data_IF_628411945632
#
_entry.id   IF_628411945632
#
_cell.length_a   1.000
_cell.length_b   1.000
_cell.length_c   1.000
_cell.angle_alpha   90.00
_cell.angle_beta   90.00
_cell.angle_gamma   90.00
#
_symmetry.space_group_name_H-M   'P 1'
#
loop_
_entity.id
_entity.type
_entity.pdbx_description
1 polymer ?
#
# COMPACT_ATOMS: atom_id res chain seq x y z
N UNK A 1 -26.73 14.72 -11.50
CA UNK A 1 -25.72 13.96 -10.27
C UNK A 1 -24.38 14.52 -10.21
N UNK A 2 -23.98 14.65 -9.12
CA UNK A 2 -22.77 15.37 -8.73
C UNK A 2 -21.47 14.35 -8.70
N UNK A 3 -20.51 14.70 -8.29
CA UNK A 3 -19.46 14.44 -8.22
C UNK A 3 -19.28 13.47 -7.18
N UNK A 4 -18.81 12.35 -6.79
CA UNK A 4 -18.78 11.77 -5.74
C UNK A 4 -17.51 11.97 -4.76
N UNK A 5 -16.62 12.34 -5.37
CA UNK A 5 -15.45 13.09 -4.45
C UNK A 5 -14.85 13.54 -4.91
N UNK A 6 -14.94 15.06 -4.06
CA UNK A 6 -14.14 16.32 -4.00
C UNK A 6 -12.78 16.71 -3.20
N UNK A 7 -11.81 17.07 -3.50
CA UNK A 7 -10.65 17.28 -3.01
C UNK A 7 -10.21 18.33 -3.47
N UNK A 8 -10.03 19.10 -2.10
CA UNK A 8 -9.29 20.59 -2.09
C UNK A 8 -8.55 20.42 -1.18
N UNK A 9 -7.24 22.02 -1.12
CA UNK A 9 -6.01 21.79 -0.02
C UNK A 9 -6.13 23.31 -0.51
N UNK A 10 -5.21 23.84 0.69
CA UNK A 10 -4.22 25.29 0.61
C UNK A 10 -3.26 24.82 1.46
N UNK A 11 -1.50 25.10 0.81
CA UNK A 11 -0.67 24.89 1.75
C UNK A 11 0.41 25.45 1.28
N UNK A 12 1.03 26.18 2.54
CA UNK A 12 2.32 26.89 2.62
C UNK A 12 3.04 26.61 3.58
N UNK A 13 4.25 26.67 2.42
CA UNK A 13 5.50 25.72 2.86
C UNK A 13 6.70 27.17 3.49
N UNK A 14 7.66 26.97 4.08
CA UNK A 14 8.77 27.69 4.57
C UNK A 14 8.35 29.05 5.14
N UNK A 15 7.36 29.40 5.67
CA UNK A 15 7.61 30.82 5.92
C UNK A 15 7.93 30.70 7.44
N UNK A 16 8.80 31.16 7.70
CA UNK A 16 9.74 31.58 8.67
C UNK A 16 9.87 30.49 9.69
N UNK A 17 9.61 30.34 10.43
CA UNK A 17 9.46 29.12 11.62
C UNK A 17 8.31 28.44 10.81
N UNK A 18 7.25 28.37 10.46
CA UNK A 18 6.34 27.70 9.90
C UNK A 18 7.27 26.78 8.79
N UNK A 19 7.21 25.91 8.77
CA UNK A 19 7.94 24.69 7.58
C UNK A 19 7.01 24.24 6.72
N UNK A 20 5.80 23.95 7.58
CA UNK A 20 4.55 23.39 6.22
C UNK A 20 3.04 23.53 7.38
N UNK A 21 2.22 24.25 6.20
CA UNK A 21 1.02 24.29 7.23
C UNK A 21 -0.17 23.69 6.06
N UNK A 22 -0.90 23.14 6.11
CA UNK A 22 -2.36 22.61 5.33
C UNK A 22 -3.48 22.84 5.97
N UNK A 23 -4.39 22.82 4.98
CA UNK A 23 -6.29 22.86 5.45
C UNK A 23 -6.40 22.40 4.41
N UNK A 24 -7.67 22.10 4.65
CA UNK A 24 -8.62 21.24 4.09
C UNK A 24 -7.96 19.77 4.06
N UNK A 25 -7.64 18.71 2.70
CA UNK A 25 -7.48 17.18 2.44
C UNK A 25 -5.95 17.54 2.42
N UNK A 26 -5.34 16.11 3.63
CA UNK A 26 -3.94 16.42 3.54
C UNK A 26 -3.31 14.58 4.04
N UNK A 27 -2.73 14.13 3.73
CA UNK A 27 -1.83 12.87 4.61
C UNK A 27 -0.74 13.29 5.12
N UNK A 28 -0.58 12.48 6.38
CA UNK A 28 0.31 12.77 7.53
C UNK A 28 1.33 11.39 7.57
N UNK A 29 2.10 11.20 7.80
CA UNK A 29 2.93 9.86 8.19
C UNK A 29 4.04 10.41 9.21
N UNK A 30 3.89 9.83 10.62
CA UNK A 30 4.52 9.86 12.26
C UNK A 30 5.50 8.82 12.22
N UNK A 31 6.68 8.79 12.59
CA UNK A 31 7.46 7.85 12.87
C UNK A 31 8.11 7.02 11.94
N UNK A 32 7.79 5.36 11.98
CA UNK A 32 7.68 4.25 11.26
C UNK A 32 5.87 3.78 10.62
N UNK A 33 5.26 4.70 10.88
CA UNK A 33 4.05 4.44 10.59
C UNK A 33 2.89 3.48 11.98
N UNK A 34 3.49 3.49 12.92
CA UNK A 34 2.74 2.09 13.81
C UNK A 34 1.68 3.46 14.20
N UNK A 35 1.58 4.57 14.70
CA UNK A 35 0.35 4.96 15.03
C UNK A 35 -0.19 5.74 13.90
N UNK A 36 0.34 6.89 12.83
CA UNK A 36 -0.02 7.45 12.13
C UNK A 36 0.99 7.09 10.70
N UNK A 37 -0.02 6.79 9.48
CA UNK A 37 0.48 6.71 8.36
C UNK A 37 -0.55 6.51 7.33
N UNK A 38 -1.59 7.66 6.95
CA UNK A 38 -1.91 7.78 5.67
C UNK A 38 -0.82 7.62 4.23
N UNK A 39 0.13 7.46 3.84
CA UNK A 39 0.66 7.53 2.93
C UNK A 39 0.77 6.12 2.09
N UNK A 40 0.65 5.69 0.62
CA UNK A 40 0.72 4.98 0.44
C UNK A 40 1.78 3.61 0.26
N UNK A 41 1.65 2.38 0.38
CA UNK A 41 3.22 1.50 0.52
C UNK A 41 3.11 0.29 -0.50
N UNK A 42 4.26 0.56 -1.43
CA UNK A 42 4.62 -0.31 -2.17
C UNK A 42 4.66 -1.92 -1.90
N UNK A 43 4.74 -2.14 -0.84
CA UNK A 43 5.02 -3.77 -0.75
C UNK A 43 6.23 -3.40 0.28
N UNK A 44 6.86 -5.27 0.50
CA UNK A 44 7.94 -5.45 1.27
C UNK A 44 9.85 -5.03 -0.02
N UNK A 45 9.93 -5.02 -0.85
CA UNK A 45 10.54 -5.36 -1.63
C UNK A 45 10.86 -4.20 -2.26
N UNK A 46 9.76 -2.94 -2.22
CA UNK A 46 10.09 -1.28 -2.58
C UNK A 46 9.89 -0.69 -1.33
N UNK A 47 9.75 -0.83 -0.53
CA UNK A 47 9.75 -0.53 1.08
C UNK A 47 11.64 -0.43 2.05
N UNK A 48 12.48 -1.71 1.29
CA UNK A 48 13.46 -1.97 1.41
C UNK A 48 14.65 -0.28 1.74
N UNK A 49 14.44 0.45 1.38
CA UNK A 49 15.29 2.00 0.93
C UNK A 49 14.52 3.10 2.44
N UNK A 50 13.21 3.13 2.15
CA UNK A 50 12.45 3.62 2.77
C UNK A 50 12.75 3.01 4.48
N UNK A 51 12.40 2.05 5.21
CA UNK A 51 12.50 1.43 6.00
C UNK A 51 13.38 1.93 7.49
N UNK A 52 14.92 2.62 6.56
CA UNK A 52 15.65 2.96 7.66
C UNK A 52 15.55 4.39 7.96
N UNK A 53 14.17 4.75 8.04
CA UNK A 53 14.25 6.60 8.11
C UNK A 53 12.72 6.65 9.23
N UNK A 54 13.07 7.15 9.88
CA UNK A 54 11.84 7.96 10.53
C UNK A 54 11.29 9.10 9.80
N UNK A 55 9.79 9.63 9.67
CA UNK A 55 9.15 10.59 8.97
C UNK A 55 8.44 11.34 9.31
N UNK A 56 8.29 12.60 9.55
CA UNK A 56 6.99 13.14 10.28
C UNK A 56 6.78 14.50 8.72
N UNK A 57 6.00 13.59 7.88
CA UNK A 57 5.24 14.02 6.39
C UNK A 57 4.17 14.35 6.79
N UNK A 58 4.21 15.77 6.80
CA UNK A 58 2.79 16.67 6.13
C UNK A 58 2.82 17.09 4.34
N UNK A 59 1.71 16.31 3.59
CA UNK A 59 1.55 16.68 2.36
C UNK A 59 -0.08 16.59 1.82
N UNK A 60 -0.34 17.46 1.14
CA UNK A 60 -1.53 17.20 0.58
C UNK A 60 -2.15 16.40 0.09
N UNK A 61 -3.30 16.25 0.13
CA UNK A 61 -3.98 14.56 -0.40
C UNK A 61 -4.44 14.68 -2.26
N UNK A 62 -3.78 14.29 -2.76
CA UNK A 62 -3.79 14.32 -4.59
C UNK A 62 -4.09 13.18 -4.95
N UNK A 63 -4.79 11.96 -4.31
CA UNK A 63 -4.51 10.72 -4.69
C UNK A 63 -6.30 10.59 -4.62
N UNK A 64 -6.94 9.89 -5.74
CA UNK A 64 -8.47 9.46 -5.48
C UNK A 64 -8.66 8.77 -4.22
N UNK A 65 -8.32 8.13 -3.61
CA UNK A 65 -8.11 7.40 -2.61
C UNK A 65 -9.22 8.02 -1.66
N UNK A 66 -10.51 8.11 -1.12
CA UNK A 66 -11.56 8.11 -0.26
C UNK A 66 -11.70 8.22 1.17
N UNK A 67 -10.54 6.81 1.69
CA UNK A 67 -10.26 6.32 2.78
C UNK A 67 -8.99 7.22 3.75
N UNK A 68 -8.01 6.83 2.65
CA UNK A 68 -6.89 7.56 3.21
C UNK A 68 -6.34 8.47 3.17
N UNK A 69 -6.87 9.62 4.12
CA UNK A 69 -7.13 11.35 4.04
C UNK A 69 -7.20 11.80 5.30
N UNK A 70 -6.87 12.71 6.07
CA UNK A 70 -7.68 13.56 7.01
C UNK A 70 -8.07 14.74 6.51
N UNK A 71 -8.86 15.51 7.29
CA UNK A 71 -9.67 16.44 6.27
C UNK A 71 -9.56 17.79 7.86
N UNK A 72 -9.06 18.70 7.77
CA UNK A 72 -8.83 20.13 8.41
C UNK A 72 -7.07 20.62 7.92
N UNK A 73 -6.83 20.71 8.92
CA UNK A 73 -6.11 21.56 9.38
C UNK A 73 -4.80 20.93 10.04
N UNK A 74 -3.60 20.95 9.69
CA UNK A 74 -2.09 20.43 10.13
C UNK A 74 -1.10 21.36 9.91
N UNK A 75 -0.18 20.96 10.79
CA UNK A 75 1.12 22.39 10.57
C UNK A 75 2.43 21.93 11.22
N UNK A 76 3.23 21.95 10.85
CA UNK A 76 4.78 21.74 11.46
C UNK A 76 5.57 22.91 11.48
N UNK A 77 6.10 23.02 12.78
CA UNK A 77 6.93 24.29 13.23
C UNK A 77 8.30 23.85 13.73
N UNK A 78 9.12 24.76 13.11
CA UNK A 78 10.59 24.33 13.69
C UNK A 78 10.59 25.70 14.91
N UNK A 79 10.79 25.45 16.07
CA UNK A 79 10.66 25.83 17.35
C UNK A 79 12.45 26.73 17.77
N UNK A 80 12.60 25.62 17.41
CA UNK A 80 14.36 25.74 16.92
C UNK A 80 15.09 25.25 15.98
N UNK A 81 16.59 25.25 15.78
CA UNK A 81 17.67 24.53 15.15
C UNK A 81 17.27 22.96 15.41
N UNK A 82 16.49 22.34 16.25
CA UNK A 82 16.80 21.20 16.48
C UNK A 82 15.81 20.94 17.33
N UNK A 83 14.66 21.85 17.64
CA UNK A 83 13.18 21.12 17.90
C UNK A 83 12.48 21.77 16.90
N UNK A 84 10.86 20.78 16.97
CA UNK A 84 10.21 20.92 15.95
C UNK A 84 8.54 20.12 16.36
N UNK A 85 7.68 20.96 16.12
CA UNK A 85 6.15 20.44 16.65
C UNK A 85 5.78 20.38 15.21
N UNK A 86 4.98 19.03 15.35
CA UNK A 86 3.51 19.01 14.37
C UNK A 86 2.81 19.11 15.41
N UNK A 87 1.19 19.91 14.95
CA UNK A 87 0.24 19.68 15.60
C UNK A 87 -0.91 19.38 14.15
N UNK A 88 -2.41 19.03 14.38
CA UNK A 88 -2.95 18.29 13.43
C UNK A 88 -4.46 18.12 13.74
N UNK A 89 -5.32 18.33 13.43
CA UNK A 89 -7.23 17.97 14.09
C UNK A 89 -7.35 17.69 12.48
N UNK A 90 -8.78 16.72 12.17
CA UNK A 90 -9.08 16.27 11.27
C UNK A 90 -10.87 16.06 11.82
N UNK A 91 -11.35 16.08 11.12
CA UNK A 91 -12.97 15.70 10.82
C UNK A 91 -13.73 15.81 10.00
N UNK A 92 -13.82 14.71 9.74
CA UNK A 92 -14.82 13.95 8.33
C UNK A 92 -15.77 12.98 8.16
N UNK A 93 -16.81 13.14 7.48
CA UNK A 93 -17.50 12.16 7.68
C UNK A 93 -16.96 10.44 6.77
N UNK A 94 -17.75 9.79 7.30
CA UNK A 94 -17.06 8.34 6.78
C UNK A 94 -18.16 7.27 6.72
N UNK A 95 -17.69 6.47 5.91
CA UNK A 95 -18.76 5.50 5.64
C UNK A 95 -18.63 4.38 6.44
N UNK A 96 -19.90 3.65 6.64
CA UNK A 96 -20.12 2.85 7.54
C UNK A 96 -21.03 2.12 7.53
N UNK A 97 -20.75 0.39 8.25
CA UNK A 97 -22.18 -0.41 7.76
C UNK A 97 -22.65 -0.38 9.31
N UNK A 98 -23.49 0.00 9.44
CA UNK A 98 -24.29 0.06 10.62
C UNK A 98 -24.86 -1.44 10.92
N UNK A 99 -24.93 -1.33 12.64
CA UNK A 99 -25.53 -2.52 13.23
C UNK A 99 -27.05 -2.68 12.96
N UNK A 100 -28.29 -3.55 13.49
CA UNK A 100 -29.32 -3.47 12.88
C UNK A 100 -30.02 -2.52 14.10
N UNK A 101 -29.39 -2.03 14.93
CA UNK A 101 -29.47 -0.74 16.10
C UNK A 101 -29.72 0.47 15.58
N UNK A 102 -29.05 1.05 14.12
CA UNK A 102 -28.80 2.10 13.59
C UNK A 102 -28.02 2.94 14.53
N UNK A 103 -27.53 2.09 15.20
CA UNK A 103 -26.73 3.89 16.34
C UNK A 103 -25.62 3.24 16.45
N UNK A 104 -24.65 1.75 16.42
CA UNK A 104 -23.43 1.52 16.10
C UNK A 104 -23.28 1.21 15.05
N UNK A 105 -21.81 0.85 14.82
CA UNK A 105 -21.14 0.90 13.72
C UNK A 105 -20.38 -0.38 13.91
N UNK A 106 -21.13 -1.44 12.69
CA UNK A 106 -20.91 -2.92 12.99
C UNK A 106 -18.81 -2.54 11.59
N UNK A 107 -18.59 -2.10 10.89
CA UNK A 107 -17.66 -1.83 10.15
C UNK A 107 -17.24 -0.63 9.22
N UNK A 108 -16.23 0.07 9.28
CA UNK A 108 -15.83 1.14 8.51
C UNK A 108 -15.46 0.65 7.54
N UNK A 109 -15.85 1.40 6.39
CA UNK A 109 -15.32 1.11 4.71
C UNK A 109 -14.83 2.22 4.41
N UNK A 110 -13.95 1.22 3.76
CA UNK A 110 -12.57 2.27 3.01
C UNK A 110 -12.64 1.81 1.48
N UNK A 111 -14.22 1.09 0.84
CA UNK A 111 -13.94 1.40 -0.93
C UNK A 111 -14.27 2.46 -1.59
N UNK A 112 -15.01 3.54 -1.03
CA UNK A 112 -15.79 4.50 -1.46
C UNK A 112 -16.60 3.84 -2.55
N UNK A 113 -17.27 2.87 -2.61
CA UNK A 113 -18.04 2.89 -4.03
C UNK A 113 -19.61 3.10 -3.27
N UNK A 114 -20.15 3.65 -4.20
CA UNK A 114 -21.30 4.30 -3.88
C UNK A 114 -22.37 4.28 -5.38
N UNK A 115 -22.52 2.60 -5.70
CA UNK A 115 -23.34 2.25 -7.20
C UNK A 115 -24.67 2.31 -6.85
N UNK A 116 -25.00 1.14 -5.47
CA UNK A 116 -26.14 0.83 -5.80
C UNK A 116 -26.66 1.76 -4.41
N UNK A 117 -28.10 0.94 -4.13
CA UNK A 117 -28.69 1.69 -3.53
C UNK A 117 -28.30 1.31 -1.24
N UNK A 118 -27.97 0.11 -1.52
CA UNK A 118 -27.42 -0.48 -0.37
C UNK A 118 -25.74 0.20 -0.02
N UNK A 119 -24.92 0.29 -0.81
CA UNK A 119 -23.77 1.22 -0.72
C UNK A 119 -23.97 2.70 -0.54
N UNK A 120 -24.93 3.30 -1.31
CA UNK A 120 -25.23 4.58 -0.67
C UNK A 120 -26.17 5.01 0.54
N UNK A 121 -26.94 4.13 0.96
CA UNK A 121 -27.55 3.84 2.85
C UNK A 121 -25.93 4.21 3.38
N UNK A 122 -25.02 3.52 3.07
CA UNK A 122 -23.71 3.37 4.19
C UNK A 122 -22.92 4.72 4.18
N UNK A 123 -23.03 5.41 3.12
CA UNK A 123 -22.48 6.77 2.58
C UNK A 123 -22.12 7.71 3.67
N UNK A 124 -21.64 8.39 4.35
CA UNK A 124 -21.35 9.31 5.31
C UNK A 124 -22.03 9.16 6.16
N UNK A 125 -22.42 8.25 6.80
CA UNK A 125 -23.11 8.17 7.76
C UNK A 125 -22.72 7.96 8.95
N UNK A 126 -21.19 8.34 9.45
CA UNK A 126 -20.65 8.12 10.16
C UNK A 126 -19.38 9.31 10.77
N UNK A 127 -19.26 9.86 11.84
CA UNK A 127 -18.20 11.23 11.98
C UNK A 127 -17.08 10.36 12.00
N UNK A 128 -15.87 10.83 12.24
CA UNK A 128 -14.59 10.47 12.84
C UNK A 128 -13.89 12.16 12.50
N UNK A 129 -13.52 11.84 13.81
CA UNK A 129 -12.58 13.68 14.74
C UNK A 129 -11.52 12.58 15.46
N UNK A 130 -10.33 12.97 14.75
CA UNK A 130 -8.73 13.24 15.07
C UNK A 130 -8.26 14.54 15.34
N UNK A 131 -7.26 13.78 16.48
CA UNK A 131 -6.19 15.19 16.96
C UNK A 131 -4.93 14.60 17.43
N UNK A 132 -4.09 15.51 16.98
CA UNK A 132 -2.85 15.20 17.70
C UNK A 132 -1.78 16.24 17.30
N UNK A 133 -0.47 15.49 17.98
CA UNK A 133 0.58 16.16 18.08
C UNK A 133 1.57 15.29 17.87
N UNK A 134 3.09 15.76 17.29
CA UNK A 134 4.29 14.96 17.41
C UNK A 134 5.56 16.08 17.52
N UNK A 135 6.35 15.99 18.67
CA UNK A 135 7.47 17.15 19.15
C UNK A 135 8.72 15.93 18.76
N UNK A 136 9.57 16.63 17.55
CA UNK A 136 10.70 15.69 17.17
C UNK A 136 12.17 16.63 17.25
N UNK A 137 12.88 16.38 17.87
CA UNK A 137 14.32 16.98 18.15
C UNK A 137 14.95 15.89 17.37
N UNK A 138 15.91 16.69 16.80
CA UNK A 138 17.47 16.63 15.99
C UNK A 138 18.29 17.02 16.27
N UNK A 139 19.66 16.35 16.60
CA UNK A 139 20.78 16.51 16.79
C UNK A 139 22.11 15.88 15.69
N UNK A 140 22.57 16.10 15.09
CA UNK A 140 23.55 15.91 14.08
C UNK A 140 22.98 14.58 13.31
N UNK A 141 23.32 13.26 13.22
CA UNK A 141 22.41 12.28 12.35
C UNK A 141 21.49 11.51 12.72
N UNK A 142 21.16 12.22 14.56
CA UNK A 142 20.21 11.49 15.35
C UNK A 142 18.87 12.47 15.43
N UNK A 143 17.80 11.70 15.51
CA UNK A 143 16.58 12.36 15.59
C UNK A 143 15.62 10.85 16.27
N UNK A 144 14.84 11.96 17.74
CA UNK A 144 13.72 11.08 18.24
C UNK A 144 12.69 11.98 17.98
N UNK A 145 11.30 11.74 18.54
CA UNK A 145 10.32 12.02 18.48
C UNK A 145 9.06 11.56 19.28
N UNK A 146 8.38 11.93 20.14
CA UNK A 146 7.36 11.67 21.49
C UNK A 146 5.95 12.51 20.04
N UNK A 147 4.90 11.49 19.98
CA UNK A 147 3.90 11.38 19.59
C UNK A 147 2.70 11.22 19.78
N UNK A 148 1.49 11.48 20.19
CA UNK A 148 0.37 11.41 20.61
C UNK A 148 -0.66 11.52 19.71
N UNK A 149 -1.85 10.75 19.69
CA UNK A 149 -3.74 11.13 19.08
C UNK A 149 -4.25 10.30 19.93
N UNK A 150 -5.95 11.44 19.32
CA UNK A 150 -6.76 11.17 20.11
C UNK A 150 -7.38 11.00 18.58
N UNK A 151 -8.25 9.82 18.80
CA UNK A 151 -9.54 9.36 17.71
C UNK A 151 -10.81 9.72 18.04
N UNK A 152 -12.09 10.32 18.20
CA UNK A 152 -13.71 9.90 18.49
C UNK A 152 -14.58 9.77 17.29
N UNK A 153 -15.37 9.34 17.43
CA UNK A 153 -16.77 8.50 16.62
C UNK A 153 -17.52 9.36 17.29
N UNK A 154 -18.50 10.04 16.36
CA UNK A 154 -20.11 9.90 17.14
C UNK A 154 -20.63 8.97 16.87
N UNK A 155 -20.74 7.85 16.54
CA UNK A 155 -21.17 6.32 16.97
C UNK A 155 -20.14 5.27 17.32
N UNK A 156 -20.52 4.63 18.30
CA UNK A 156 -19.97 3.51 18.64
C UNK A 156 -19.59 2.34 17.95
N UNK A 157 -18.25 2.00 18.04
CA UNK A 157 -17.54 1.18 17.30
C UNK A 157 -18.19 -0.40 17.71
N UNK A 158 -18.65 -1.19 17.30
CA UNK A 158 -19.43 -2.16 17.64
C UNK A 158 -18.85 -3.43 16.55
N UNK A 159 -17.93 -3.91 16.20
CA UNK A 159 -18.06 -5.01 15.83
C UNK A 159 -18.39 -6.32 15.94
N UNK A 160 -18.72 -7.00 14.97
CA UNK A 160 -19.16 -8.37 15.53
C UNK A 160 -18.49 -9.50 15.63
N UNK A 161 -18.36 -9.66 17.19
CA UNK A 161 -16.82 -10.45 17.61
C UNK A 161 -17.45 -11.90 18.12
N UNK A 162 -18.29 -12.41 17.47
CA UNK A 162 -19.13 -14.09 17.55
C UNK A 162 -17.80 -15.05 16.45
N UNK A 163 -17.08 -14.16 16.03
CA UNK A 163 -15.74 -15.09 15.24
C UNK A 163 -14.58 -14.77 15.80
N UNK A 164 -14.04 -15.81 16.64
CA UNK A 164 -12.59 -16.15 16.99
C UNK A 164 -11.32 -14.84 17.01
N UNK A 165 -11.20 -14.71 15.37
CA UNK A 165 -10.45 -13.56 15.37
C UNK A 165 -10.95 -12.58 15.00
N UNK A 166 -12.00 -11.79 15.79
CA UNK A 166 -12.81 -10.56 15.60
C UNK A 166 -12.47 -10.11 17.38
N UNK A 167 -12.83 -10.88 17.97
CA UNK A 167 -12.10 -11.15 19.83
C UNK A 167 -11.96 -9.40 19.97
N UNK A 168 -10.73 -8.78 19.41
CA UNK A 168 -9.77 -8.27 19.96
C UNK A 168 -9.88 -6.77 18.93
N UNK A 169 -10.87 -7.08 18.04
CA UNK A 169 -11.37 -5.67 17.12
C UNK A 169 -11.66 -4.50 17.97
N UNK A 170 -11.46 -3.22 17.56
CA UNK A 170 -11.55 -2.17 18.37
C UNK A 170 -12.71 -2.32 18.43
N UNK A 171 -13.10 -1.47 20.24
CA UNK A 171 -14.41 -1.52 20.09
C UNK A 171 -14.93 -0.36 21.58
N UNK A 172 -15.54 0.53 21.44
CA UNK A 172 -15.68 1.52 21.71
C UNK A 172 -15.77 3.09 20.19
N UNK A 173 -16.05 4.18 21.34
CA UNK A 173 -16.20 5.56 20.63
C UNK A 173 -14.54 6.47 20.74
N UNK A 174 -14.00 6.12 21.80
CA UNK A 174 -12.73 7.05 21.85
C UNK A 174 -11.40 5.88 21.71
N UNK A 175 -10.41 6.31 21.01
CA UNK A 175 -9.39 5.75 21.07
C UNK A 175 -7.79 6.67 21.03
N UNK A 176 -6.76 6.42 21.74
CA UNK A 176 -6.19 6.83 22.19
C UNK A 176 -4.18 6.38 21.93
N UNK A 177 -3.86 6.71 21.48
CA UNK A 177 -2.22 6.03 21.04
C UNK A 177 -0.78 6.84 21.17
N UNK A 178 0.16 6.61 21.55
CA UNK A 178 1.32 7.07 22.06
C UNK A 178 2.44 6.45 21.34
N UNK A 179 3.29 7.47 20.99
CA UNK A 179 4.45 6.99 20.20
C UNK A 179 5.69 6.82 20.43
N UNK A 180 6.80 6.70 20.87
CA UNK A 180 8.21 6.78 20.34
C UNK A 180 8.98 6.44 19.48
N UNK A 181 9.45 7.43 18.69
CA UNK A 181 10.32 7.10 17.36
C UNK A 181 11.90 7.62 17.49
N UNK A 182 12.47 6.71 16.77
CA UNK A 182 13.46 7.53 16.76
C UNK A 182 14.63 7.16 15.37
N UNK A 183 15.59 7.81 15.38
CA UNK A 183 16.77 6.96 13.85
C UNK A 183 17.91 7.89 14.04
N UNK A 184 19.18 6.67 13.69
CA UNK A 184 20.13 7.22 13.48
C UNK A 184 20.67 7.24 12.01
N UNK A 185 21.43 8.29 11.62
CA UNK A 185 21.85 8.14 10.17
C UNK A 185 23.22 8.33 9.81
N UNK A 186 24.06 7.61 9.90
CA UNK A 186 25.28 7.91 9.26
C UNK A 186 25.69 7.08 8.03
N UNK A 187 26.90 7.18 6.67
CA UNK A 187 27.12 6.99 5.88
C UNK A 187 27.08 5.66 5.81
N UNK A 188 27.49 4.24 6.82
CA UNK A 188 27.32 3.12 6.99
C UNK A 188 26.59 2.50 7.90
N UNK A 189 25.95 2.98 8.71
CA UNK A 189 25.13 2.69 9.66
C UNK A 189 23.74 3.27 9.68
N UNK A 190 22.26 2.63 9.45
CA UNK A 190 20.81 3.72 9.95
C UNK A 190 20.38 2.75 10.45
N UNK A 191 19.79 3.32 11.92
CA UNK A 191 19.31 2.49 13.01
C UNK A 191 17.74 3.55 12.87
N UNK A 192 16.70 2.70 12.69
CA UNK A 192 15.44 3.46 13.01
C UNK A 192 14.46 2.64 13.50
N UNK A 193 13.89 3.05 15.16
CA UNK A 193 12.22 2.40 15.27
C UNK A 193 11.29 3.27 15.66
N UNK A 194 10.19 2.40 16.16
CA UNK A 194 9.24 2.96 16.76
C UNK A 194 8.22 1.98 17.69
N UNK A 195 8.45 2.70 19.16
CA UNK A 195 7.81 1.68 19.86
C UNK A 195 6.01 2.79 20.24
N UNK A 196 4.99 2.16 20.42
CA UNK A 196 3.52 2.71 20.21
C UNK A 196 2.51 1.93 21.24
N UNK A 197 2.01 2.84 22.17
CA UNK A 197 0.47 2.03 23.04
C UNK A 197 -0.62 2.74 22.22
N UNK A 198 -1.18 1.75 22.74
CA UNK A 198 -2.66 2.10 22.22
C UNK A 198 -3.70 2.22 23.68
N UNK A 199 -4.44 3.17 23.97
CA UNK A 199 -5.40 3.21 25.19
C UNK A 199 -6.47 1.85 25.37
N UNK A 200 -6.04 0.23 24.60
CA UNK A 200 -6.29 -0.49 24.80
C UNK A 200 -5.43 -1.89 25.68
N UNK A 201 -4.40 -1.08 26.15
CA UNK A 201 -2.70 -1.62 26.55
C UNK A 201 -2.13 -2.63 25.43
N UNK A 202 -2.41 -2.49 23.99
CA UNK A 202 -1.68 -3.47 23.05
C UNK A 202 -0.39 -2.62 22.73
N UNK A 203 0.69 -3.18 22.72
CA UNK A 203 1.71 -2.29 22.03
C UNK A 203 2.39 -2.66 20.91
N UNK A 204 2.90 -2.31 20.18
CA UNK A 204 3.23 -2.80 18.74
C UNK A 204 5.28 -1.47 18.74
N UNK A 205 6.03 -2.43 18.47
CA UNK A 205 7.11 -2.13 18.33
C UNK A 205 7.78 -2.49 16.61
N UNK A 206 8.31 -1.77 15.78
CA UNK A 206 9.27 -1.84 14.68
C UNK A 206 10.49 -0.63 14.72
N UNK A 207 11.20 -1.96 14.47
CA UNK A 207 12.78 -1.54 14.69
C UNK A 207 13.84 -2.29 12.98
N UNK A 208 14.27 -1.20 12.78
CA UNK A 208 15.09 -1.46 11.56
C UNK A 208 16.69 -1.33 11.45
N UNK A 209 17.43 -1.58 11.12
CA UNK A 209 19.12 -1.81 11.14
C UNK A 209 19.50 -1.81 9.86
N UNK A 210 20.10 -0.88 9.41
CA UNK A 210 20.95 -1.31 7.75
C UNK A 210 22.08 -0.88 7.81
N UNK A 211 22.80 -1.85 7.26
CA UNK A 211 24.30 -1.13 7.55
C UNK A 211 25.12 -1.84 5.87
N UNK A 212 25.84 -0.74 5.78
CA UNK A 212 26.63 -0.68 4.11
C UNK A 212 28.26 -0.63 4.49
N UNK A 213 28.40 -2.38 4.73
CA UNK A 213 29.80 -2.36 4.61
C UNK A 213 30.57 -1.80 3.63
N UNK A 214 29.93 -1.37 2.75
CA UNK A 214 31.18 -1.14 0.88
C UNK A 214 29.92 -0.28 0.63
N UNK A 215 30.40 0.67 -0.52
CA UNK A 215 29.41 1.09 -1.26
C UNK A 215 28.66 -0.19 -2.32
N UNK A 216 28.83 -0.97 -2.54
CA UNK A 216 28.55 -2.20 -3.57
C UNK A 216 27.43 -2.83 -2.58
N UNK A 217 27.26 -3.20 -1.49
CA UNK A 217 26.82 -3.61 -0.42
C UNK A 217 25.94 -3.07 1.19
N UNK A 218 24.61 -3.32 0.61
CA UNK A 218 24.06 -3.07 1.96
C UNK A 218 22.76 -4.38 2.18
N UNK A 219 23.11 -4.57 3.50
CA UNK A 219 22.34 -5.59 4.40
C UNK A 219 21.40 -4.48 5.02
N UNK A 220 20.00 -5.24 5.39
CA UNK A 220 19.34 -4.43 6.26
C UNK A 220 18.29 -5.78 6.95
N UNK A 221 18.24 -5.44 8.32
CA UNK A 221 17.55 -6.49 9.88
C UNK A 221 16.05 -5.56 9.88
N UNK A 222 15.19 -5.99 10.06
CA UNK A 222 14.27 -5.80 10.86
C UNK A 222 13.52 -6.57 11.45
N UNK A 223 13.10 -5.97 12.90
CA UNK A 223 12.28 -7.06 13.88
C UNK A 223 10.81 -6.11 14.37
N UNK A 224 9.88 -6.62 14.19
CA UNK A 224 8.38 -6.48 14.55
C UNK A 224 7.65 -7.04 15.92
N UNK A 225 6.95 -6.24 16.53
CA UNK A 225 6.02 -6.64 16.71
C UNK A 225 4.93 -6.25 17.36
N UNK A 226 3.63 -6.59 16.73
CA UNK A 226 2.49 -6.38 17.11
C UNK A 226 1.42 -7.14 18.16
N UNK A 227 1.56 -6.70 18.96
CA UNK A 227 0.39 -7.30 20.01
C UNK A 227 -1.00 -7.71 18.81
N UNK A 228 -1.75 -8.53 19.20
CA UNK A 228 -2.99 -9.00 18.90
C UNK A 228 -3.92 -7.71 19.61
N UNK A 229 -3.47 -6.95 20.66
CA UNK A 229 -4.41 -5.84 21.34
C UNK A 229 -4.23 -4.77 20.85
N UNK A 230 -3.06 -4.81 19.93
CA UNK A 230 -3.05 -3.26 19.23
C UNK A 230 -3.62 -2.77 18.47
N UNK A 231 -4.33 -1.34 18.46
CA UNK A 231 -4.86 -1.03 17.59
C UNK A 231 -4.98 0.73 17.27
N UNK A 232 -4.60 1.02 16.10
CA UNK A 232 -4.55 2.18 15.59
C UNK A 232 -5.12 1.88 14.61
N UNK A 233 -6.24 2.96 14.20
CA UNK A 233 -7.04 3.00 13.24
C UNK A 233 -6.58 3.59 11.75
N UNK A 234 -5.37 4.18 12.31
CA UNK A 234 -4.34 4.97 10.50
C UNK A 234 -3.01 4.16 10.40
N UNK A 235 -2.76 3.30 11.83
CA UNK A 235 -1.54 2.66 11.62
C UNK A 235 -1.34 2.03 9.97
N UNK A 236 -0.42 2.12 9.39
CA UNK A 236 0.26 1.15 8.40
C UNK A 236 1.52 0.99 8.55
N UNK A 237 2.27 -0.28 8.61
CA UNK A 237 3.66 -0.05 8.74
C UNK A 237 4.04 -1.56 7.83
N UNK A 238 5.81 -1.68 8.20
CA UNK A 238 5.86 -3.02 7.26
C UNK A 238 5.19 -4.16 8.24
N UNK A 239 4.75 -4.99 7.34
CA UNK A 239 3.78 -5.80 7.85
C UNK A 239 3.80 -7.47 6.88
N UNK A 240 3.59 -8.12 7.18
CA UNK A 240 3.09 -10.10 6.57
C UNK A 240 1.78 -9.68 6.27
N UNK A 241 0.67 -9.61 6.82
CA UNK A 241 -0.40 -9.55 7.48
C UNK A 241 -0.89 -8.11 6.94
N UNK A 242 -0.85 -7.51 6.99
CA UNK A 242 -1.67 -6.18 5.78
C UNK A 242 -1.92 -5.25 7.01
N UNK A 243 -1.93 -5.70 8.56
CA UNK A 243 -2.35 -4.61 9.54
C UNK A 243 -1.21 -4.41 10.77
N UNK A 244 -1.05 -3.08 11.57
CA UNK A 244 -0.15 -3.15 12.46
C UNK A 244 -1.07 -3.78 13.82
N UNK A 245 -1.16 -5.17 13.86
CA UNK A 245 -1.56 -6.03 15.06
C UNK A 245 -1.63 -7.47 14.56
N UNK A 246 -1.53 -8.04 15.67
CA UNK A 246 -1.19 -9.56 15.57
C UNK A 246 -0.15 -10.01 14.74
N UNK A 247 1.09 -9.77 15.28
CA UNK A 247 1.99 -9.76 14.27
C UNK A 247 3.68 -9.93 14.75
N UNK A 248 4.37 -10.78 14.85
CA UNK A 248 5.71 -10.92 15.24
C UNK A 248 6.94 -11.33 14.13
N UNK A 249 7.64 -11.03 13.54
CA UNK A 249 8.77 -11.09 12.65
C UNK A 249 9.63 -10.52 12.66
N UNK A 250 11.10 -11.25 11.97
CA UNK A 250 12.02 -10.41 11.33
C UNK A 250 12.30 -11.01 9.89
N UNK A 251 12.89 -9.72 9.29
CA UNK A 251 13.18 -9.47 7.85
C UNK A 251 14.80 -9.46 7.84
N UNK A 252 15.44 -9.91 6.77
CA UNK A 252 16.36 -10.09 6.10
C UNK A 252 16.45 -9.25 4.92
N UNK A 253 17.32 -8.56 4.40
CA UNK A 253 17.51 -8.17 3.21
C UNK A 253 18.81 -7.87 2.84
N UNK A 254 19.14 -8.35 1.56
CA UNK A 254 20.14 -7.71 1.00
C UNK A 254 20.47 -7.26 -0.34
N UNK A 255 20.82 -6.02 -0.16
CA UNK A 255 21.53 -5.32 -2.22
C UNK A 255 23.01 -5.44 -2.09
N UNK A 256 22.66 -6.28 -3.58
CA UNK A 256 24.37 -6.83 -3.81
C UNK A 256 25.04 -5.68 -5.12
N UNK A 257 26.17 -5.11 -5.73
CA UNK A 257 26.49 -4.41 -6.74
C UNK A 257 27.87 -5.43 -6.96
N UNK A 258 27.52 -6.20 -7.52
CA UNK A 258 28.90 -7.18 -7.75
C UNK A 258 29.94 -6.41 -8.60
N UNK A 259 29.43 -6.30 -10.06
CA UNK A 259 30.29 -5.49 -10.59
C UNK A 259 29.21 -3.97 -11.18
N UNK A 260 29.20 -2.86 -11.77
CA UNK A 260 28.41 -2.02 -12.44
C UNK A 260 27.05 -2.04 -13.14
N UNK A 261 26.90 -3.08 -13.48
CA UNK A 261 25.55 -3.16 -14.35
C UNK A 261 25.03 -3.91 -13.73
N UNK A 262 25.31 -4.80 -12.54
CA UNK A 262 24.74 -5.88 -12.05
C UNK A 262 24.32 -5.49 -10.67
N UNK A 263 23.15 -5.13 -10.72
CA UNK A 263 22.37 -5.37 -8.83
C UNK A 263 21.45 -6.66 -8.60
N UNK A 264 22.11 -7.34 -7.55
CA UNK A 264 21.48 -8.74 -6.81
C UNK A 264 20.79 -8.11 -5.96
N UNK A 265 19.35 -8.64 -5.52
CA UNK A 265 18.56 -7.87 -3.99
C UNK A 265 18.44 -9.23 -3.39
N UNK A 266 18.36 -9.99 -2.63
CA UNK A 266 17.49 -11.15 -1.75
C UNK A 266 16.59 -10.57 -0.75
N UNK A 267 15.85 -11.16 -0.16
CA UNK A 267 15.09 -11.15 1.20
C UNK A 267 14.66 -12.46 1.50
N UNK A 268 14.38 -12.64 3.32
CA UNK A 268 13.72 -13.75 3.73
C UNK A 268 12.99 -12.65 4.77
N UNK A 269 11.64 -13.00 4.87
CA UNK A 269 10.73 -12.66 5.93
C UNK A 269 10.31 -13.43 6.20
N UNK A 270 10.20 -13.86 8.21
CA UNK A 270 9.42 -14.58 8.67
C UNK A 270 8.07 -13.42 9.41
N UNK A 271 6.96 -14.45 9.79
CA UNK A 271 6.06 -13.76 10.49
C UNK A 271 5.23 -14.18 10.98
N UNK A 272 5.13 -14.50 12.56
CA UNK A 272 4.17 -15.49 13.08
C UNK A 272 2.99 -14.77 13.61
N UNK A 273 2.22 -15.12 13.66
CA UNK A 273 0.52 -14.23 14.06
C UNK A 273 0.17 -15.10 15.45
N UNK A 274 -0.26 -14.91 16.46
CA UNK A 274 -0.38 -15.56 17.83
C UNK A 274 -1.90 -15.90 17.24
N UNK A 275 -2.40 -14.58 17.23
CA UNK A 275 -4.08 -14.84 17.12
C UNK A 275 -4.92 -15.26 15.92
N UNK A 276 -5.82 -16.10 15.73
CA UNK A 276 -6.30 -16.33 14.80
C UNK A 276 -6.64 -14.86 13.55
N UNK A 277 -6.72 -15.44 12.65
CA UNK A 277 -7.33 -14.83 11.44
C UNK A 277 -8.40 -14.70 10.59
N UNK A 278 -8.90 -14.22 10.12
CA UNK A 278 -9.77 -14.15 8.71
C UNK A 278 -9.43 -15.58 8.01
N UNK A 279 -9.98 -16.88 8.00
CA UNK A 279 -9.67 -18.78 7.10
C UNK A 279 -8.50 -18.90 7.80
N UNK A 280 -8.36 -18.47 9.13
CA UNK A 280 -7.30 -18.94 9.86
C UNK A 280 -6.88 -18.95 11.04
N UNK A 281 -8.07 -20.04 11.89
CA UNK A 281 -8.43 -20.30 13.11
C UNK A 281 -7.26 -20.82 14.16
N UNK A 282 -6.42 -20.90 14.08
CA UNK A 282 -5.12 -21.36 14.90
C UNK A 282 -3.96 -20.25 14.65
N UNK A 283 -3.31 -20.29 15.73
CA UNK A 283 -1.89 -19.24 15.55
C UNK A 283 -1.20 -19.62 14.40
N UNK A 284 -0.70 -19.33 13.59
CA UNK A 284 -0.13 -19.43 12.34
C UNK A 284 0.94 -18.34 11.76
N UNK A 285 1.69 -19.47 11.05
CA UNK A 285 3.02 -18.83 10.47
C UNK A 285 3.15 -18.72 9.18
N UNK A 286 4.13 -17.52 8.40
CA UNK A 286 3.94 -17.38 7.05
C UNK A 286 6.10 -17.33 6.82
N UNK A 287 6.48 -17.36 5.79
CA UNK A 287 7.15 -17.24 5.41
C UNK A 287 7.14 -16.54 3.62
N UNK A 288 8.07 -15.57 4.01
CA UNK A 288 8.29 -14.84 2.38
C UNK A 288 10.04 -14.50 1.97
N UNK A 289 10.37 -14.99 0.90
CA UNK A 289 11.42 -14.81 0.64
C UNK A 289 11.19 -14.51 -0.79
N UNK A 290 12.43 -13.73 -1.59
CA UNK A 290 12.56 -13.18 -2.77
C UNK A 290 14.18 -13.47 -3.07
N UNK A 291 14.44 -13.54 -4.78
CA UNK A 291 15.84 -13.17 -5.14
C UNK A 291 15.14 -12.24 -6.35
N UNK A 292 16.03 -11.51 -6.63
CA UNK A 292 15.64 -10.67 -7.55
C UNK A 292 17.68 -10.37 -8.70
N UNK A 293 17.33 -10.29 -10.14
CA UNK A 293 18.88 -9.74 -10.54
C UNK A 293 18.17 -8.38 -11.53
N UNK A 294 18.77 -7.18 -11.79
CA UNK A 294 18.78 -6.33 -12.58
C UNK A 294 20.09 -6.22 -13.35
N UNK A 295 19.87 -6.46 -14.45
CA UNK A 295 21.37 -6.01 -15.64
C UNK A 295 21.03 -4.95 -16.48
N UNK A 296 21.71 -3.95 -16.28
CA UNK A 296 21.53 -2.59 -16.54
C UNK A 296 22.77 -2.36 -17.76
N UNK A 297 22.11 -2.33 -19.14
CA UNK A 297 23.52 -2.47 -20.04
C UNK A 297 23.28 -1.49 -21.07
N UNK A 298 23.37 0.03 -20.85
CA UNK A 298 23.33 0.76 -22.03
C UNK A 298 21.48 1.26 -22.40
N UNK A 299 21.13 0.69 -23.25
CA UNK A 299 19.93 1.01 -23.55
C UNK A 299 18.44 -0.17 -22.84
N UNK A 300 19.64 -1.29 -22.98
CA UNK A 300 19.08 -2.78 -22.57
C UNK A 300 18.77 -2.54 -20.79
N UNK A 301 17.57 -3.26 -20.22
CA UNK A 301 17.17 -3.69 -18.94
C UNK A 301 17.06 -5.06 -18.82
N UNK A 302 17.70 -6.04 -18.17
CA UNK A 302 16.70 -7.34 -18.00
C UNK A 302 17.02 -7.66 -16.11
N UNK A 303 15.47 -7.90 -16.33
CA UNK A 303 15.26 -8.51 -14.75
C UNK A 303 14.68 -9.53 -14.96
N UNK A 304 15.36 -10.43 -13.65
CA UNK A 304 14.88 -11.25 -13.46
C UNK A 304 14.48 -11.77 -11.69
N UNK A 305 13.00 -11.96 -11.26
CA UNK A 305 12.65 -12.07 -9.72
C UNK A 305 12.17 -13.25 -9.55
N UNK A 306 12.53 -14.08 -9.04
CA UNK A 306 11.74 -15.26 -7.87
C UNK A 306 11.12 -15.27 -6.79
N UNK A 307 10.23 -15.42 -6.32
CA UNK A 307 9.73 -15.10 -5.09
C UNK A 307 8.84 -16.51 -4.56
N UNK A 308 8.70 -16.82 -3.51
CA UNK A 308 8.70 -18.00 -3.12
C UNK A 308 7.36 -17.47 -1.64
N UNK A 309 6.30 -17.86 -1.39
CA UNK A 309 6.09 -17.38 0.11
C UNK A 309 5.20 -19.18 0.45
N UNK A 310 5.17 -19.17 1.37
CA UNK A 310 4.88 -20.07 2.31
C UNK A 310 3.54 -19.88 3.66
N UNK A 311 2.19 -20.17 2.98
CA UNK A 311 1.64 -19.75 4.48
C UNK A 311 0.64 -20.23 5.06
N UNK A 312 0.17 -20.44 6.15
CA UNK A 312 -0.92 -21.49 6.61
C UNK A 312 -1.91 -20.99 6.13
N UNK A 313 -3.55 -21.31 6.37
CA UNK A 313 -5.14 -21.39 5.69
C UNK A 313 -5.33 -22.76 6.62
N UNK A 314 -6.63 -22.15 6.78
CA UNK A 314 -7.64 -23.63 7.34
C UNK A 314 -7.66 -25.01 6.43
N UNK A 315 -7.64 -26.02 6.86
CA UNK A 315 -8.24 -27.21 5.23
C UNK A 315 -9.81 -27.11 5.57
N UNK A 316 -10.16 -27.69 4.59
CA UNK A 316 -11.81 -27.17 3.83
C UNK A 316 -12.75 -27.34 5.21
N UNK A 317 -12.64 -28.42 6.28
CA UNK A 317 -13.47 -28.71 7.62
C UNK A 317 -12.90 -27.57 8.64
N UNK A 318 -11.77 -27.09 8.64
CA UNK A 318 -11.61 -26.00 9.41
C UNK A 318 -10.76 -26.66 10.76
N UNK A 319 -10.58 -27.59 10.69
CA UNK A 319 -10.04 -28.85 11.92
C UNK A 319 -8.66 -28.85 12.24
N UNK A 320 -7.67 -28.49 11.26
CA UNK A 320 -6.12 -28.04 10.95
C UNK A 320 -5.56 -27.04 10.28
N UNK A 321 -4.65 -26.53 10.26
CA UNK A 321 -3.97 -25.78 8.97
C UNK A 321 -3.53 -27.11 8.40
N UNK A 322 -3.40 -26.54 7.24
CA UNK A 322 -2.23 -26.88 6.02
C UNK A 322 -1.67 -25.91 5.10
N UNK A 323 -0.52 -26.13 4.67
CA UNK A 323 0.52 -25.18 4.32
C UNK A 323 0.09 -25.17 2.92
N UNK A 324 0.26 -23.55 2.49
CA UNK A 324 0.26 -23.19 0.92
C UNK A 324 1.19 -22.60 0.32
N UNK A 325 1.79 -22.89 -0.63
CA UNK A 325 3.23 -22.45 -1.15
C UNK A 325 2.81 -21.85 -2.05
N UNK A 326 3.15 -20.25 -2.59
CA UNK A 326 2.96 -19.51 -3.70
C UNK A 326 4.43 -19.59 -3.94
N UNK A 327 4.57 -19.70 -5.86
CA UNK A 327 5.63 -19.54 -6.22
C UNK A 327 5.59 -18.24 -7.26
N UNK A 328 6.54 -17.62 -7.74
CA UNK A 328 6.09 -16.41 -8.16
C UNK A 328 7.56 -16.06 -9.10
N UNK A 329 7.56 -16.22 -10.74
CA UNK A 329 9.01 -15.88 -11.50
C UNK A 329 8.39 -14.74 -12.76
N UNK A 330 9.10 -14.18 -12.66
CA UNK A 330 9.33 -13.20 -13.65
C UNK A 330 10.50 -13.01 -14.48
N UNK A 331 10.69 -12.97 -16.04
CA UNK A 331 11.43 -11.97 -16.45
C UNK A 331 10.68 -10.86 -17.39
N UNK A 332 12.08 -10.14 -17.59
CA UNK A 332 11.66 -8.58 -18.03
C UNK A 332 13.14 -8.49 -19.35
N UNK A 333 12.26 -8.19 -20.26
CA UNK A 333 13.61 -7.22 -21.12
C UNK A 333 12.92 -5.70 -21.63
N UNK A 334 13.63 -5.08 -21.09
CA UNK A 334 13.31 -3.33 -20.74
C UNK A 334 14.62 -3.11 -22.64
N UNK A 335 14.00 -2.45 -23.30
CA UNK A 335 14.82 -1.79 -24.51
C UNK A 335 14.57 -0.34 -24.35
N UNK A 336 15.46 0.40 -24.17
CA UNK A 336 14.91 2.06 -24.63
C UNK A 336 16.10 3.01 -25.21
N UNK A 337 14.95 4.16 -26.08
CA UNK A 337 15.61 4.85 -26.59
C UNK A 337 15.15 6.27 -26.15
N UNK A 338 15.83 7.02 -26.72
CA UNK A 338 15.15 8.58 -27.05
C UNK A 338 13.75 9.11 -26.49
N UNK A 339 13.51 8.41 -27.72
CA UNK A 339 11.55 8.42 -28.26
C UNK A 339 10.70 7.27 -27.95
N UNK A 340 11.36 6.41 -27.89
CA UNK A 340 10.67 5.08 -27.53
C UNK A 340 10.99 4.11 -26.57
N UNK A 341 10.54 2.97 -26.04
CA UNK A 341 10.55 2.37 -25.07
C UNK A 341 9.65 0.89 -25.21
N UNK A 342 10.60 -0.16 -25.73
CA UNK A 342 9.82 -1.80 -25.52
C UNK A 342 10.64 -2.16 -24.67
N UNK A 343 9.15 -3.44 -23.61
CA UNK A 343 8.99 -4.12 -22.83
C UNK A 343 8.44 -5.24 -23.24
N UNK A 344 9.27 -6.61 -23.04
CA UNK A 344 8.91 -7.87 -22.76
C UNK A 344 8.63 -8.55 -21.59
N UNK A 345 7.77 -8.76 -20.82
CA UNK A 345 7.45 -9.23 -19.71
C UNK A 345 7.06 -10.67 -19.59
N UNK A 346 7.30 -12.16 -19.24
CA UNK A 346 7.03 -13.14 -18.96
C UNK A 346 6.65 -12.94 -17.31
N UNK A 347 5.79 -13.67 -17.11
CA UNK A 347 5.27 -14.45 -15.59
C UNK A 347 4.93 -15.57 -15.34
N UNK A 348 5.20 -16.26 -14.66
CA UNK A 348 4.54 -17.86 -14.26
C UNK A 348 4.17 -17.87 -12.39
N UNK A 349 2.89 -18.38 -12.24
CA UNK A 349 2.78 -18.38 -10.70
C UNK A 349 2.65 -19.99 -11.00
N UNK A 350 3.04 -20.35 -9.43
CA UNK A 350 2.39 -21.57 -9.16
C UNK A 350 2.25 -21.69 -8.07
N UNK A 351 0.70 -22.36 -7.51
CA UNK A 351 0.29 -22.39 -6.26
C UNK A 351 0.18 -24.48 -5.93
N UNK A 352 0.18 -24.08 -4.87
CA UNK A 352 -0.21 -25.74 -4.10
C UNK A 352 -0.32 -25.58 -2.85
N UNK A 353 -1.65 -26.24 -2.69
CA UNK A 353 -2.31 -26.45 -1.59
C UNK A 353 -2.84 -28.06 -1.39
N UNK A 354 -4.02 -27.40 -1.24
CA UNK A 354 -4.90 -29.04 -1.48
C UNK A 354 -4.67 -29.93 -3.02
N UNK A 355 -4.38 -28.73 -4.04
CA UNK A 355 -4.50 -28.95 -5.27
C UNK A 355 -3.22 -28.22 -5.61
N UNK A 356 -2.49 -28.37 -7.43
CA UNK A 356 -1.61 -27.54 -7.87
C UNK A 356 -1.90 -26.75 -8.65
N UNK A 357 -2.09 -25.45 -8.91
CA UNK A 357 -2.33 -24.59 -9.79
C UNK A 357 -1.23 -23.57 -10.12
N UNK A 358 -1.82 -23.77 -11.85
CA UNK A 358 -0.45 -23.09 -12.44
C UNK A 358 -1.08 -21.84 -13.20
N UNK A 359 -0.21 -20.54 -13.20
CA UNK A 359 -0.44 -19.28 -14.07
C UNK A 359 0.89 -19.49 -15.12
N UNK A 360 0.50 -18.62 -16.54
CA UNK A 360 1.44 -17.86 -17.02
C UNK A 360 0.57 -16.70 -17.94
N UNK A 361 1.47 -15.61 -17.99
CA UNK A 361 1.30 -14.48 -18.44
C UNK A 361 2.67 -14.13 -19.56
N UNK A 362 2.55 -13.62 -20.80
CA UNK A 362 3.42 -13.11 -21.94
C UNK A 362 2.86 -11.27 -22.24
N UNK A 363 3.56 -10.46 -21.84
CA UNK A 363 3.18 -9.22 -22.03
C UNK A 363 4.26 -8.60 -22.52
N UNK A 364 3.89 -7.91 -23.54
CA UNK A 364 4.81 -6.95 -24.65
C UNK A 364 4.40 -5.50 -24.57
N UNK A 365 4.86 -4.42 -23.95
CA UNK A 365 4.59 -3.22 -23.74
C UNK A 365 5.67 -2.05 -24.94
N UNK A 366 4.80 -1.33 -25.18
CA UNK A 366 5.88 -0.07 -25.97
C UNK A 366 5.41 1.27 -25.61
N UNK A 367 6.35 2.40 -25.49
CA UNK A 367 5.55 3.66 -25.29
C UNK A 367 7.01 4.80 -26.25
N UNK A 368 6.20 5.22 -26.93
CA UNK A 368 6.77 6.63 -27.91
C UNK A 368 6.75 7.87 -27.12
N UNK A 369 7.07 8.85 -26.99
CA UNK A 369 7.14 10.19 -26.45
C UNK A 369 7.87 11.19 -27.47
N UNK A 370 6.73 12.35 -28.14
CA UNK A 370 7.92 12.86 -28.84
C UNK A 370 7.26 14.71 -28.44
N UNK A 371 7.59 15.54 -28.60
CA UNK A 371 7.46 17.15 -28.12
C UNK A 371 6.19 16.80 -26.88
N UNK A 372 5.32 17.06 -27.33
CA UNK A 372 3.77 17.34 -26.69
C UNK A 372 3.24 15.89 -26.31
N UNK A 373 3.34 14.77 -27.50
CA UNK A 373 2.90 13.83 -27.41
C UNK A 373 3.42 12.59 -26.59
N UNK A 374 2.87 11.70 -26.14
CA UNK A 374 2.83 10.49 -25.30
C UNK A 374 1.66 9.44 -25.42
N UNK A 375 2.51 8.24 -26.16
CA UNK A 375 1.38 7.18 -26.02
C UNK A 375 2.24 5.67 -25.55
N UNK A 376 1.57 5.26 -24.54
CA UNK A 376 2.14 4.06 -24.36
C UNK A 376 0.79 2.88 -24.59
N UNK A 377 1.01 1.48 -24.98
CA UNK A 377 0.38 0.77 -25.31
C UNK A 377 1.10 -0.59 -24.91
N UNK A 378 -0.08 -1.78 -24.39
CA UNK A 378 0.15 -3.21 -24.07
C UNK A 378 -0.49 -3.91 -24.66
N UNK A 379 0.11 -5.40 -24.69
CA UNK A 379 -0.58 -6.42 -24.74
C UNK A 379 -0.19 -7.71 -24.67
N UNK A 380 -1.37 -8.13 -23.70
CA UNK A 380 -0.49 -9.53 -22.85
C UNK A 380 -1.72 -10.89 -23.01
N UNK A 381 -1.27 -11.96 -23.40
CA UNK A 381 -1.66 -13.34 -23.22
C UNK A 381 -1.66 -13.88 -22.25
N UNK A 382 -2.85 -14.09 -21.08
CA UNK A 382 -2.84 -14.78 -19.95
C UNK A 382 -3.51 -16.34 -19.84
N UNK A 383 -3.08 -17.27 -18.93
CA UNK A 383 -3.67 -18.27 -18.53
C UNK A 383 -3.82 -18.55 -16.99
N UNK A 384 -4.04 -19.23 -16.30
CA UNK A 384 -4.33 -19.42 -15.10
C UNK A 384 -5.55 -20.88 -15.09
N UNK A 385 -4.96 -22.09 -14.92
CA UNK A 385 -5.61 -23.14 -13.89
C UNK A 385 -6.62 -22.66 -13.03
N UNK A 386 -6.78 -21.91 -11.84
CA UNK A 386 -7.92 -21.07 -11.12
C UNK A 386 -7.59 -20.14 -11.14
N UNK A 387 -8.63 -19.28 -9.68
CA UNK A 387 -7.80 -18.12 -9.31
C UNK A 387 -7.19 -17.87 -8.01
N UNK A 388 -6.37 -19.15 -7.94
CA UNK A 388 -4.97 -19.26 -6.99
C UNK A 388 -3.90 -19.12 -7.63
N UNK A 389 -3.84 -19.51 -8.87
CA UNK A 389 -2.77 -18.68 -9.50
C UNK A 389 -2.84 -17.52 -10.41
N UNK A 390 -3.50 -16.61 -10.12
CA UNK A 390 -3.80 -15.17 -10.83
C UNK A 390 -2.25 -14.64 -10.88
N UNK A 391 -2.53 -13.66 -12.05
CA UNK A 391 -1.51 -13.06 -12.26
C UNK A 391 -1.74 -11.37 -11.91
N UNK A 392 -0.97 -10.78 -11.78
CA UNK A 392 -0.67 -9.18 -11.58
C UNK A 392 0.39 -8.69 -12.02
N UNK A 393 0.13 -7.77 -12.86
CA UNK A 393 0.62 -6.62 -13.92
C UNK A 393 0.71 -5.10 -13.50
N UNK A 394 1.89 -4.27 -13.58
CA UNK A 394 1.38 -2.77 -13.17
C UNK A 394 1.38 -2.49 -14.97
N UNK A 395 0.57 -1.77 -15.30
CA UNK A 395 -0.06 -0.85 -16.20
C UNK A 395 -0.27 0.21 -15.96
N UNK A 396 0.29 0.90 -16.79
CA UNK A 396 0.14 2.69 -16.73
C UNK A 396 -1.13 3.25 -16.53
N UNK A 397 -1.18 3.78 -15.77
CA UNK A 397 -2.76 5.00 -15.65
C UNK A 397 -2.85 6.32 -15.76
N UNK A 398 -3.66 6.92 -15.31
CA UNK A 398 -3.97 8.29 -15.49
C UNK A 398 -2.78 8.73 -13.80
N UNK A 399 -2.76 10.26 -14.58
CA UNK A 399 -1.90 11.04 -13.07
C UNK A 399 -2.79 10.55 -11.51
N UNK A 400 -1.82 10.00 -10.54
CA UNK A 400 -2.58 9.74 -9.24
C UNK A 400 -3.40 8.67 -9.26
N UNK A 401 -3.48 7.19 -10.31
CA UNK A 401 -3.70 6.28 -10.48
C UNK A 401 -2.75 5.30 -10.99
N UNK A 402 -2.78 4.64 -9.86
CA UNK A 402 -1.94 3.50 -9.97
C UNK A 402 -3.08 1.98 -10.55
N UNK A 403 -2.59 1.59 -11.62
CA UNK A 403 -3.74 0.30 -11.84
C UNK A 403 -2.71 -1.48 -11.41
N UNK A 404 -3.26 -2.12 -10.97
CA UNK A 404 -2.22 -3.35 -11.15
C UNK A 404 -3.24 -4.44 -11.35
N UNK A 405 -4.18 -4.14 -12.84
CA UNK A 405 -5.16 -5.72 -12.94
C UNK A 405 -4.74 -7.02 -12.69
N UNK A 406 -5.66 -7.44 -12.76
CA UNK A 406 -5.98 -8.83 -12.26
C UNK A 406 -5.83 -9.89 -12.95
N UNK A 407 -5.11 -10.76 -13.60
CA UNK A 407 -5.61 -12.09 -14.68
C UNK A 407 -6.04 -13.32 -13.93
N UNK A 408 -7.25 -13.80 -14.62
CA UNK A 408 -7.24 -15.35 -13.93
C UNK A 408 -7.94 -16.12 -14.99
N UNK A 409 -7.82 -17.33 -15.47
CA UNK A 409 -8.96 -17.97 -16.50
C UNK A 409 -7.77 -17.56 -17.76
N UNK A 410 -8.62 -17.62 -18.64
CA UNK A 410 -7.57 -17.31 -20.27
C UNK A 410 -7.82 -16.38 -20.84
N UNK A 411 -7.05 -15.66 -21.29
CA UNK A 411 -7.40 -14.32 -22.26
C UNK A 411 -6.39 -13.58 -22.75
N UNK A 412 -6.81 -12.52 -23.63
CA UNK A 412 -6.14 -11.69 -23.92
C UNK A 412 -6.76 -10.08 -23.09
N UNK A 413 -5.55 -8.97 -23.19
CA UNK A 413 -5.55 -7.70 -22.47
C UNK A 413 -4.64 -6.86 -23.07
N UNK A 414 -5.63 -5.53 -23.47
CA UNK A 414 -4.71 -4.72 -23.98
C UNK A 414 -5.20 -3.27 -23.76
N UNK A 415 -4.05 -2.04 -24.01
CA UNK A 415 -4.24 -1.13 -23.23
C UNK A 415 -3.66 0.06 -24.20
N UNK A 416 -4.58 1.31 -24.49
CA UNK A 416 -3.88 2.40 -25.12
C UNK A 416 -3.98 3.64 -23.72
N UNK A 417 -2.77 4.06 -24.16
CA UNK A 417 -2.92 5.28 -23.06
C UNK A 417 -2.31 6.65 -23.92
N UNK A 418 -2.88 7.85 -23.99
CA UNK A 418 -2.86 8.47 -25.02
C UNK A 418 -2.32 9.67 -23.90
N UNK A 419 -1.15 10.60 -23.60
CA UNK A 419 -0.96 11.86 -23.27
C UNK A 419 -0.65 13.10 -23.81
N UNK A 420 -1.42 13.72 -23.76
CA UNK A 420 -0.62 15.37 -24.89
C UNK A 420 -1.06 16.93 -23.90
N UNK A 421 0.53 17.50 -23.80
CA UNK A 421 0.54 18.14 -23.11
C UNK A 421 0.74 19.86 -23.89
N UNK A 422 -1.13 20.36 -24.28
CA UNK A 422 -1.20 21.59 -25.26
C UNK A 422 -0.55 22.75 -24.29
N UNK A 423 -0.55 23.06 -23.27
CA UNK A 423 0.68 23.77 -23.10
C UNK A 423 1.16 23.10 -21.84
N UNK A 424 2.46 24.08 -20.70
CA UNK A 424 3.07 23.90 -19.81
C UNK A 424 2.05 24.03 -18.38
N UNK A 425 0.58 24.40 -18.85
CA UNK A 425 -0.14 24.62 -18.12
C UNK A 425 -1.30 23.62 -18.17
N UNK A 426 -1.84 23.14 -19.28
CA UNK A 426 -2.89 22.50 -19.85
C UNK A 426 -2.16 21.04 -20.26
N UNK A 427 -2.66 19.58 -19.83
CA UNK A 427 -2.89 19.14 -20.75
C UNK A 427 -4.39 17.61 -20.06
N UNK A 428 -4.23 16.94 -21.21
CA UNK A 428 -5.28 15.90 -21.38
C UNK A 428 -4.54 14.77 -21.42
N UNK A 429 -5.09 13.51 -20.80
CA UNK A 429 -4.53 12.08 -21.06
C UNK A 429 -6.24 11.31 -21.26
N UNK A 430 -6.26 10.35 -21.67
CA UNK A 430 -7.28 9.03 -22.03
C UNK A 430 -6.01 7.78 -22.09
N UNK A 431 -7.01 7.02 -21.59
CA UNK A 431 -6.31 5.67 -21.41
C UNK A 431 -8.00 4.79 -21.65
N UNK A 432 -7.58 3.48 -23.02
CA UNK A 432 -8.53 2.72 -23.01
C UNK A 432 -8.00 1.13 -22.62
N UNK A 433 -8.96 0.50 -21.84
CA UNK A 433 -8.17 -1.16 -21.43
C UNK A 433 -9.45 -2.15 -22.02
N UNK A 434 -9.14 -3.09 -22.51
CA UNK A 434 -9.64 -4.14 -22.91
C UNK A 434 -9.25 -5.38 -22.08
N UNK A 435 -10.64 -6.64 -21.09
CA UNK A 435 -9.73 -7.44 -21.28
C UNK A 435 -10.89 -8.91 -21.82
N UNK A 436 -10.63 -9.34 -22.45
CA UNK A 436 -11.09 -10.51 -23.47
C UNK A 436 -11.16 -11.83 -22.92
N UNK A 437 -11.58 -12.46 -22.44
CA UNK A 437 -11.60 -13.95 -21.85
C UNK A 437 -12.25 -14.69 -23.08
N UNK A 438 -11.11 -15.75 -23.09
CA UNK A 438 -11.25 -16.77 -24.23
C UNK A 438 -12.51 -18.13 -23.10
N UNK A 439 -11.98 -18.09 -22.42
CA UNK A 439 -12.89 -19.28 -21.21
C UNK A 439 -13.92 -19.01 -20.77
N UNK A 440 -14.87 -18.02 -21.06
CA UNK A 440 -15.69 -17.83 -20.23
C UNK A 440 -17.05 -16.83 -21.22
N UNK A 441 -18.17 -16.68 -21.36
CA UNK A 441 -18.80 -15.96 -21.67
C UNK A 441 -19.80 -14.71 -20.95
N UNK A 442 -19.53 -14.88 -19.81
CA UNK A 442 -20.17 -13.91 -18.86
C UNK A 442 -18.96 -13.38 -17.62
N UNK A 443 -18.50 -12.20 -16.85
CA UNK A 443 -17.67 -11.38 -16.22
C UNK A 443 -18.84 -11.16 -14.84
N UNK A 444 -17.86 -11.35 -13.83
CA UNK A 444 -18.20 -10.72 -12.38
C UNK A 444 -19.51 -12.11 -12.28
N UNK A 445 -20.28 -11.02 -11.10
CA UNK A 445 -21.34 -11.78 -10.47
C UNK A 445 -22.51 -11.00 -10.08
N UNK A 446 -23.77 -10.90 -9.47
CA UNK A 446 -24.64 -10.27 -9.37
C UNK A 446 -25.19 -8.70 -9.97
N UNK A 447 -25.09 -7.47 -9.54
CA UNK A 447 -25.27 -6.73 -10.30
C UNK A 447 -24.14 -6.12 -10.60
N UNK A 448 -23.05 -6.65 -10.81
CA UNK A 448 -21.41 -6.27 -11.39
C UNK A 448 -21.54 -7.23 -12.85
N UNK A 449 -22.60 -8.23 -13.22
CA UNK A 449 -22.60 -9.39 -13.99
C UNK A 449 -22.02 -8.72 -15.41
N UNK A 450 -21.43 -9.19 -16.33
CA UNK A 450 -21.53 -8.56 -17.61
C UNK A 450 -21.28 -9.58 -18.58
N UNK A 451 -23.05 -9.58 -19.39
CA UNK A 451 -23.24 -10.87 -19.88
C UNK A 451 -22.13 -11.10 -21.52
N UNK A 452 -21.48 -10.50 -21.55
CA UNK A 452 -20.21 -10.77 -22.40
C UNK A 452 -18.82 -11.30 -22.29
N UNK A 453 -17.77 -11.85 -23.40
CA UNK A 453 -16.95 -12.31 -22.74
C UNK A 453 -15.78 -10.92 -22.21
N UNK A 454 -16.02 -10.47 -22.64
CA UNK A 454 -15.31 -8.70 -22.87
C UNK A 454 -15.61 -7.97 -21.97
N UNK A 455 -14.51 -7.24 -21.23
CA UNK A 455 -14.53 -5.89 -20.40
C UNK A 455 -13.87 -4.99 -20.81
N UNK A 456 -14.68 -3.61 -21.49
CA UNK A 456 -13.60 -2.12 -21.30
C UNK A 456 -14.29 -1.00 -20.50
N UNK A 457 -13.00 -0.53 -20.23
CA UNK A 457 -12.79 0.35 -18.90
C UNK A 457 -12.10 1.48 -20.00
N UNK A 458 -12.42 2.96 -20.21
CA UNK A 458 -12.14 3.82 -20.15
C UNK A 458 -12.21 4.93 -19.16
N UNK A 459 -11.05 5.73 -19.64
CA UNK A 459 -10.69 6.61 -18.47
C UNK A 459 -10.22 8.01 -19.14
N UNK A 460 -10.58 8.98 -18.74
CA UNK A 460 -10.08 10.31 -18.82
C UNK A 460 -9.76 11.20 -18.07
N UNK A 461 -8.71 12.36 -18.24
CA UNK A 461 -8.15 13.01 -17.10
C UNK A 461 -7.97 14.72 -17.68
N UNK A 462 -8.55 15.53 -17.36
CA UNK A 462 -7.76 16.95 -17.84
C UNK A 462 -7.04 17.68 -16.59
N UNK A 463 -5.54 18.28 -16.32
CA UNK A 463 -4.99 19.01 -15.62
C UNK A 463 -4.69 20.14 -15.90
N UNK A 464 -5.28 21.37 -15.20
CA UNK A 464 -4.85 22.66 -15.56
C UNK A 464 -4.56 23.24 -13.86
N UNK A 465 -2.86 23.52 -14.50
CA UNK A 465 -2.24 24.55 -13.40
C UNK A 465 -2.30 26.03 -13.76
N UNK A 466 -2.37 26.48 -12.71
CA UNK A 466 -2.54 28.29 -12.54
C UNK A 466 -1.47 28.68 -12.28
#
# INVERSE_FOLDING_TARGET
MGYDFYSFYAVVRNLGWLKTAVAGRYRMKLGMGLMMNTDFSFGKAASLDGLSRTSNSLRPHSSRSEANYLQGVAATANLSRHLSLTAFFSHRLIDATLNKDSATVKTILKTGYHRTASEMARRRNTSQTVGGASMAVRSGGFTAALSAMGTTFNRQLRPDTSAVFRRFYPKGQRFGNTSLSYSYLSPRLQVAGEAAVASSGGMATLNTVAFAPSPSLSLRLVYRYYSYRYHSLFASAFSDGGNVSNEQGVYLGMAWRPVAPLLLTAYADYARFPWPRYMVSFASRSWDGQLAATLSLNRLTLNARYRVRLRQRDNAKHTRLTDRTEQRFRLSAIVQHDVWRLATQADMALTSADSTSKGYMVMQSGGFKTGRLTVDGNVAYFHTDSYDSRLYVYERGLLYNFSFPMFYGEGLHYALRVRYDFTRRLMFMAKASVTNHLDRSTIGSGLQRINRSSQTDVEMQVRWKF
#
